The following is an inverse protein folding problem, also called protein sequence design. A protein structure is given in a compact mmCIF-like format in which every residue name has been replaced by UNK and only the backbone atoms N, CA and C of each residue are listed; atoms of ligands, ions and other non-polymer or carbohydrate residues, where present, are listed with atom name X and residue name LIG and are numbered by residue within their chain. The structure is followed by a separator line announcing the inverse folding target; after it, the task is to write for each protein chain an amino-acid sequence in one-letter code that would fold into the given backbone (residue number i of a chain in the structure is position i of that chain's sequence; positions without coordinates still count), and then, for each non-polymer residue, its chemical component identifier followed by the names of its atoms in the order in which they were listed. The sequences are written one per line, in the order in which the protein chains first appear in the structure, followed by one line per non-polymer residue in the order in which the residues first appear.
data_IF_174912126450
#
_entry.id   IF_174912126450
#
_cell.length_a   1.000
_cell.length_b   1.000
_cell.length_c   1.000
_cell.angle_alpha   90.00
_cell.angle_beta   90.00
_cell.angle_gamma   90.00
#
_symmetry.space_group_name_H-M   'P 1'
#
loop_
_entity.id
_entity.type
_entity.pdbx_description
1 polymer ?
#
# COMPACT_ATOMS: atom_id res chain seq x y z
N UNK A 1 22.10 13.91 -30.15
CA UNK A 1 22.76 12.16 -30.33
C UNK A 1 21.44 11.83 -30.96
N UNK A 2 21.32 10.89 -31.66
CA UNK A 2 20.06 10.29 -32.14
C UNK A 2 20.50 8.77 -32.56
N UNK A 3 19.47 7.56 -31.39
CA UNK A 3 19.05 6.28 -32.30
C UNK A 3 18.11 6.08 -33.16
N UNK A 4 18.98 5.33 -34.31
CA UNK A 4 17.53 5.45 -35.23
C UNK A 4 17.20 4.21 -34.89
N UNK A 5 17.43 3.31 -34.20
CA UNK A 5 16.54 1.87 -33.74
C UNK A 5 17.36 1.15 -34.41
N UNK A 6 17.38 -0.37 -33.57
CA UNK A 6 17.80 -1.68 -34.11
C UNK A 6 17.38 -2.48 -34.80
N UNK A 7 16.17 -2.39 -35.54
CA UNK A 7 15.19 -2.85 -36.24
C UNK A 7 16.03 -3.09 -37.98
N UNK A 8 15.88 -3.80 -38.80
CA UNK A 8 16.17 -4.62 -39.97
C UNK A 8 16.01 -3.12 -41.18
N UNK A 9 14.59 -2.32 -40.98
CA UNK A 9 13.98 -1.10 -41.21
C UNK A 9 13.71 0.00 -40.45
N UNK A 10 14.87 1.00 -40.11
CA UNK A 10 14.61 2.14 -39.61
C UNK A 10 13.87 3.30 -40.33
N UNK A 11 13.16 4.22 -39.80
CA UNK A 11 12.49 5.81 -40.28
C UNK A 11 13.40 6.52 -40.55
N UNK A 12 14.57 6.08 -40.21
CA UNK A 12 15.90 7.55 -40.59
C UNK A 12 17.15 6.58 -40.79
N UNK A 13 17.89 6.89 -41.55
CA UNK A 13 19.31 5.79 -41.56
C UNK A 13 20.42 6.47 -41.04
N UNK A 14 21.39 5.65 -41.18
CA UNK A 14 22.89 6.57 -40.48
C UNK A 14 23.42 8.35 -41.70
N UNK A 15 22.93 7.77 -42.79
CA UNK A 15 23.19 8.63 -43.72
C UNK A 15 22.41 9.93 -44.06
N UNK A 16 21.23 9.82 -43.37
CA UNK A 16 20.48 10.56 -43.79
C UNK A 16 20.54 12.03 -42.21
N UNK A 17 21.36 11.26 -41.37
CA UNK A 17 21.22 11.90 -40.01
C UNK A 17 22.90 13.06 -40.48
N UNK A 18 24.00 11.63 -40.60
CA UNK A 18 25.07 12.55 -41.10
C UNK A 18 25.34 13.63 -41.96
N UNK A 19 24.02 13.46 -42.96
CA UNK A 19 24.31 14.58 -43.75
C UNK A 19 23.66 15.89 -43.33
N UNK A 20 22.47 15.75 -42.26
CA UNK A 20 22.30 16.79 -41.30
C UNK A 20 23.37 17.50 -40.58
N UNK A 21 23.86 16.61 -39.67
CA UNK A 21 25.26 16.75 -38.41
C UNK A 21 26.45 17.71 -39.97
N UNK A 22 26.75 17.37 -40.93
CA UNK A 22 27.34 18.02 -41.84
C UNK A 22 27.29 18.87 -42.31
N UNK A 23 25.64 19.44 -42.42
CA UNK A 23 25.28 20.63 -42.54
C UNK A 23 25.00 21.70 -41.55
N UNK A 24 25.09 21.20 -40.29
CA UNK A 24 25.19 22.01 -39.01
C UNK A 24 26.13 22.87 -38.50
N UNK A 25 26.60 23.90 -38.61
CA UNK A 25 27.60 24.78 -38.29
C UNK A 25 28.40 24.56 -37.10
N UNK A 26 27.31 24.19 -36.07
CA UNK A 26 27.86 23.65 -34.60
C UNK A 26 28.54 22.45 -34.29
N UNK A 27 28.12 21.24 -35.54
CA UNK A 27 28.79 20.48 -35.94
C UNK A 27 29.93 20.50 -35.92
N UNK A 28 31.03 20.04 -35.33
CA UNK A 28 32.21 19.64 -35.41
C UNK A 28 33.22 18.62 -35.98
N UNK A 29 32.65 17.50 -35.60
CA UNK A 29 32.78 16.10 -35.57
C UNK A 29 31.58 15.08 -35.56
N UNK A 30 31.43 14.23 -36.30
CA UNK A 30 30.78 12.93 -35.91
C UNK A 30 31.12 11.79 -35.71
N UNK A 31 30.35 11.03 -35.09
CA UNK A 31 30.76 9.82 -34.60
C UNK A 31 29.34 8.89 -34.30
N UNK A 32 29.97 7.62 -35.48
CA UNK A 32 28.97 6.34 -35.88
C UNK A 32 29.12 5.24 -34.78
N UNK A 33 28.01 4.90 -34.59
CA UNK A 33 27.94 3.51 -33.75
C UNK A 33 27.19 2.75 -34.87
N UNK A 34 28.03 1.89 -35.41
CA UNK A 34 27.18 0.66 -36.09
C UNK A 34 27.06 -0.49 -35.61
N UNK A 35 26.60 -1.69 -36.20
CA UNK A 35 26.64 -3.00 -35.94
C UNK A 35 26.76 -3.80 -36.90
N UNK A 36 26.70 -5.05 -36.73
CA UNK A 36 26.85 -6.48 -37.80
C UNK A 36 25.52 -5.91 -37.94
N UNK A 37 25.25 -7.05 -39.63
CA UNK A 37 24.26 -7.12 -40.27
C UNK A 37 23.67 -5.80 -40.84
N UNK A 38 22.79 -5.99 -42.14
CA UNK A 38 23.14 -5.47 -42.89
C UNK A 38 24.04 -4.03 -43.49
N UNK A 39 23.89 -3.23 -44.57
CA UNK A 39 24.91 -2.50 -45.01
C UNK A 39 24.46 -0.64 -45.13
N UNK A 40 23.95 -0.24 -44.09
CA UNK A 40 23.95 1.09 -44.43
C UNK A 40 24.94 1.57 -43.84
N UNK A 41 26.13 1.86 -42.92
CA UNK A 41 27.09 1.77 -43.10
C UNK A 41 28.19 2.42 -44.48
N UNK A 42 28.13 1.40 -45.45
CA UNK A 42 28.43 1.78 -46.23
C UNK A 42 28.14 2.85 -47.67
N UNK A 43 26.87 3.27 -46.93
CA UNK A 43 26.25 4.56 -47.75
C UNK A 43 27.14 5.70 -46.92
N UNK A 44 27.63 6.12 -45.80
CA UNK A 44 28.57 6.80 -45.08
C UNK A 44 29.48 7.09 -45.57
N UNK A 45 30.18 5.42 -46.11
CA UNK A 45 31.53 5.00 -46.48
C UNK A 45 31.14 5.96 -48.07
N UNK A 46 30.79 5.89 -48.86
CA UNK A 46 30.62 6.17 -50.25
C UNK A 46 30.35 7.92 -50.20
N UNK A 47 29.56 8.44 -49.22
CA UNK A 47 29.33 9.78 -48.89
C UNK A 47 30.60 10.37 -48.36
N UNK A 48 31.51 10.04 -47.93
CA UNK A 48 33.05 10.17 -47.61
C UNK A 48 33.63 10.37 -48.93
N UNK A 49 34.08 9.20 -49.41
CA UNK A 49 34.65 8.98 -50.71
C UNK A 49 34.31 9.99 -52.22
N UNK A 50 33.10 10.20 -51.97
CA UNK A 50 32.67 11.29 -52.83
C UNK A 50 32.57 13.10 -52.80
N UNK A 51 33.12 13.15 -51.27
CA UNK A 51 33.52 14.08 -50.70
C UNK A 51 32.24 14.94 -50.25
N UNK A 52 31.12 14.23 -49.82
CA UNK A 52 29.28 14.76 -49.41
C UNK A 52 29.63 15.28 -48.18
N UNK A 53 30.71 14.29 -47.31
CA UNK A 53 30.69 14.51 -46.10
C UNK A 53 32.06 14.76 -45.58
N UNK A 54 32.63 16.09 -45.42
CA UNK A 54 33.95 16.68 -45.03
C UNK A 54 34.64 16.80 -43.33
N UNK A 55 33.49 16.90 -42.50
CA UNK A 55 34.04 17.04 -41.21
C UNK A 55 34.36 15.64 -40.74
N UNK A 56 35.12 15.45 -40.06
CA UNK A 56 36.06 13.77 -39.49
C UNK A 56 34.94 13.21 -39.05
N UNK A 57 34.81 11.70 -39.38
CA UNK A 57 34.05 11.27 -38.92
C UNK A 57 34.60 9.71 -37.69
N UNK A 58 34.11 9.77 -36.18
CA UNK A 58 34.74 8.79 -35.86
C UNK A 58 33.82 7.50 -36.11
N UNK A 59 33.94 6.25 -36.14
CA UNK A 59 32.93 5.22 -36.33
C UNK A 59 33.85 3.72 -36.08
N UNK A 60 32.81 3.11 -35.30
CA UNK A 60 32.86 1.72 -34.94
C UNK A 60 31.43 1.02 -34.87
N UNK A 61 31.96 -0.10 -36.13
CA UNK A 61 30.48 -1.39 -35.88
C UNK A 61 30.85 -2.58 -35.00
N UNK A 62 29.76 -2.35 -33.64
CA UNK A 62 29.82 -3.43 -32.50
C UNK A 62 29.64 -4.61 -33.53
N UNK A 63 29.52 -5.87 -32.98
CA UNK A 63 29.48 -7.27 -33.15
C UNK A 63 30.57 -7.85 -33.81
N UNK A 64 32.23 -7.66 -33.47
CA UNK A 64 33.02 -8.12 -33.89
C UNK A 64 33.12 -9.49 -33.52
N UNK A 65 32.52 -10.03 -32.88
CA UNK A 65 32.35 -11.98 -32.19
C UNK A 65 32.21 -12.60 -33.00
N UNK A 66 30.86 -11.67 -33.82
CA UNK A 66 30.18 -12.40 -34.82
C UNK A 66 30.65 -13.71 -35.52
N UNK A 67 31.67 -13.39 -35.53
CA UNK A 67 32.96 -14.19 -36.66
C UNK A 67 33.61 -15.25 -35.71
N UNK A 68 33.21 -15.48 -34.31
CA UNK A 68 33.60 -16.50 -33.75
C UNK A 68 33.17 -17.77 -33.80
N UNK A 69 31.98 -17.63 -34.26
CA UNK A 69 30.47 -18.25 -33.70
C UNK A 69 30.28 -19.13 -35.47
N UNK A 70 30.02 -20.89 -35.52
CA UNK A 70 29.79 -21.15 -36.60
C UNK A 70 28.40 -21.32 -37.10
N UNK A 71 27.63 -20.84 -36.60
CA UNK A 71 26.51 -20.72 -36.98
C UNK A 71 25.88 -18.79 -37.03
N UNK A 72 25.16 -19.01 -38.18
CA UNK A 72 24.63 -17.16 -37.87
C UNK A 72 23.95 -17.17 -37.14
N UNK A 73 24.62 -16.02 -36.03
CA UNK A 73 23.84 -15.29 -34.18
C UNK A 73 22.69 -14.43 -34.79
N UNK A 74 22.17 -14.40 -34.38
CA UNK A 74 21.14 -13.52 -33.96
C UNK A 74 21.21 -12.63 -33.07
N UNK A 75 21.41 -11.36 -33.01
CA UNK A 75 22.24 -11.01 -31.57
C UNK A 75 20.39 -10.25 -31.35
N UNK A 76 19.89 -9.48 -30.04
CA UNK A 76 19.21 -8.69 -29.41
C UNK A 76 18.28 -7.95 -30.34
N UNK A 77 18.92 -6.96 -31.57
CA UNK A 77 18.38 -5.96 -31.81
C UNK A 77 18.15 -6.63 -33.26
N UNK A 78 16.33 -6.78 -34.04
CA UNK A 78 16.16 -7.33 -35.21
C UNK A 78 17.31 -7.51 -36.19
N UNK A 79 17.82 -6.08 -36.34
CA UNK A 79 18.63 -5.85 -37.52
C UNK A 79 20.06 -6.15 -37.08
N UNK A 80 20.79 -7.24 -36.59
CA UNK A 80 21.60 -7.72 -35.94
C UNK A 80 22.06 -9.30 -36.17
N UNK A 81 21.93 -9.38 -37.35
CA UNK A 81 22.31 -10.78 -38.03
C UNK A 81 23.20 -10.49 -38.95
N UNK A 82 24.15 -10.95 -39.73
CA UNK A 82 25.25 -11.06 -40.75
C UNK A 82 24.55 -12.12 -41.69
N UNK A 83 24.18 -12.28 -42.88
CA UNK A 83 23.68 -13.11 -43.47
C UNK A 83 24.92 -12.99 -44.86
N UNK A 84 26.06 -12.75 -44.70
CA UNK A 84 27.09 -12.54 -45.63
C UNK A 84 28.35 -11.62 -45.39
N UNK A 85 29.53 -11.60 -45.78
CA UNK A 85 30.79 -10.75 -45.21
C UNK A 85 30.68 -9.71 -45.28
N UNK A 86 29.96 -8.91 -46.21
CA UNK A 86 29.65 -7.59 -46.26
C UNK A 86 28.80 -6.82 -44.87
N UNK A 87 28.21 -7.35 -44.12
CA UNK A 87 27.11 -7.30 -43.43
C UNK A 87 28.22 -7.50 -41.77
N UNK A 88 29.02 -8.09 -42.25
CA UNK A 88 29.96 -8.46 -40.55
C UNK A 88 30.66 -7.03 -39.95
N UNK A 89 30.62 -6.99 -38.90
CA UNK A 89 31.37 -5.50 -38.31
C UNK A 89 32.36 -5.45 -38.72
N UNK A 90 33.87 -6.60 -38.47
CA UNK A 90 34.85 -6.18 -39.22
C UNK A 90 35.00 -5.67 -40.87
N UNK A 91 34.37 -6.31 -41.59
CA UNK A 91 34.27 -6.02 -42.83
C UNK A 91 34.12 -4.37 -42.87
N UNK A 92 32.80 -3.89 -42.03
CA UNK A 92 32.20 -2.75 -42.38
C UNK A 92 33.60 -1.88 -41.51
N UNK A 93 34.13 -1.67 -40.56
CA UNK A 93 35.11 -1.46 -39.86
C UNK A 93 36.59 -1.11 -40.31
N UNK A 94 37.24 -2.22 -41.25
CA UNK A 94 38.04 -2.11 -42.14
C UNK A 94 37.61 -1.02 -43.58
N UNK A 95 36.68 -1.42 -44.04
CA UNK A 95 35.98 -0.58 -45.28
C UNK A 95 35.63 1.06 -44.45
N UNK A 96 35.13 1.15 -43.23
CA UNK A 96 35.33 2.49 -43.13
C UNK A 96 36.85 3.16 -43.08
N UNK A 97 38.14 2.23 -42.40
CA UNK A 97 39.32 2.97 -42.22
C UNK A 97 39.83 2.92 -42.83
N UNK A 98 39.54 2.48 -44.17
CA UNK A 98 40.25 2.42 -45.81
C UNK A 98 39.89 4.28 -46.34
N UNK A 99 39.10 4.82 -46.19
CA UNK A 99 38.41 5.70 -46.66
C UNK A 99 39.01 7.07 -45.75
N UNK A 100 39.24 6.76 -44.61
CA UNK A 100 40.33 8.18 -43.76
C UNK A 100 38.92 8.23 -42.31
N UNK A 101 37.99 7.18 -41.97
CA UNK A 101 37.07 7.41 -40.98
C UNK A 101 38.34 6.72 -40.08
N UNK A 102 38.16 7.67 -38.81
CA UNK A 102 39.14 7.16 -37.90
C UNK A 102 38.14 5.81 -36.62
N UNK A 103 38.44 4.65 -37.45
CA UNK A 103 37.81 3.64 -36.55
C UNK A 103 39.19 3.29 -35.74
N UNK A 104 38.58 2.55 -34.24
CA UNK A 104 39.41 1.92 -33.09
C UNK A 104 39.85 0.52 -33.54
N UNK A 105 40.64 0.11 -32.47
CA UNK A 105 41.14 -1.41 -32.78
C UNK A 105 40.07 -2.11 -31.80
N UNK A 106 39.49 -1.61 -30.98
CA UNK A 106 38.31 -2.00 -30.36
C UNK A 106 37.13 -0.85 -29.97
N UNK A 107 36.57 -1.45 -29.37
CA UNK A 107 35.35 -0.15 -28.74
C UNK A 107 35.92 -0.07 -27.64
N UNK A 108 36.79 -0.23 -26.79
CA UNK A 108 37.60 0.19 -25.51
C UNK A 108 38.37 1.68 -25.89
N UNK A 109 38.88 1.52 -26.98
CA UNK A 109 39.69 2.76 -27.81
C UNK A 109 39.03 3.76 -27.90
N UNK A 110 37.77 3.89 -28.21
CA UNK A 110 36.87 4.39 -28.94
C UNK A 110 37.14 5.76 -27.63
N UNK A 111 36.70 6.00 -26.61
CA UNK A 111 37.41 7.26 -25.63
C UNK A 111 38.33 7.86 -25.76
N UNK A 112 39.95 7.09 -26.11
CA UNK A 112 40.53 7.62 -26.85
C UNK A 112 40.81 8.45 -27.83
N UNK A 113 40.41 8.00 -28.64
CA UNK A 113 39.73 8.30 -30.66
C UNK A 113 39.15 9.54 -30.09
N UNK A 114 38.21 9.57 -29.76
CA UNK A 114 36.91 10.77 -29.15
C UNK A 114 38.31 12.14 -28.41
N UNK A 115 38.98 11.44 -27.58
CA UNK A 115 39.24 12.41 -27.02
C UNK A 115 40.79 13.05 -27.52
N UNK A 116 41.54 12.16 -28.43
CA UNK A 116 42.14 13.13 -29.64
C UNK A 116 41.51 13.84 -30.48
N UNK A 117 40.69 13.16 -31.52
CA UNK A 117 40.41 14.33 -32.31
C UNK A 117 39.84 15.63 -31.51
N UNK A 118 39.17 15.60 -30.25
CA UNK A 118 38.67 16.69 -29.85
C UNK A 118 39.77 17.70 -29.37
N UNK A 119 40.86 17.45 -28.99
CA UNK A 119 41.72 18.08 -28.35
C UNK A 119 42.66 18.93 -29.96
N UNK A 120 42.96 17.91 -30.96
CA UNK A 120 43.09 18.37 -31.99
C UNK A 120 42.31 19.66 -32.64
N UNK A 121 41.33 19.52 -33.30
CA UNK A 121 40.30 20.41 -33.33
C UNK A 121 39.61 21.59 -32.46
N UNK A 122 40.17 21.34 -30.96
CA UNK A 122 40.52 22.52 -29.94
C UNK A 122 42.02 23.07 -30.28
N UNK A 123 42.82 22.69 -30.28
CA UNK A 123 43.98 23.06 -30.83
C UNK A 123 44.06 23.85 -32.18
N UNK A 124 43.53 23.89 -33.51
CA UNK A 124 43.16 24.20 -34.24
C UNK A 124 41.71 25.46 -34.14
N UNK A 125 41.43 25.67 -32.84
CA UNK A 125 40.43 26.33 -32.62
C UNK A 125 39.11 26.24 -33.35
N UNK A 126 38.67 25.32 -34.14
CA UNK A 126 37.70 24.71 -34.95
C UNK A 126 36.63 24.71 -33.69
N UNK A 127 36.89 24.01 -32.19
CA UNK A 127 36.66 24.14 -30.95
C UNK A 127 36.54 24.72 -30.15
N UNK A 128 35.68 25.65 -29.27
CA UNK A 128 36.06 26.31 -28.39
C UNK A 128 35.88 25.85 -26.55
N UNK A 129 36.37 26.89 -26.11
CA UNK A 129 35.92 26.20 -24.56
C UNK A 129 34.39 27.28 -24.31
N UNK A 130 33.93 26.35 -23.69
CA UNK A 130 32.52 26.63 -22.94
C UNK A 130 32.28 26.54 -21.69
N UNK A 131 31.47 28.02 -21.26
CA UNK A 131 31.40 27.96 -19.81
C UNK A 131 30.10 27.06 -19.13
N UNK A 132 30.66 26.07 -18.43
CA UNK A 132 29.81 24.90 -17.67
C UNK A 132 28.53 25.82 -16.57
N UNK A 133 27.42 25.43 -17.48
CA UNK A 133 26.07 26.25 -16.82
C UNK A 133 26.07 25.39 -15.50
N UNK A 134 25.12 26.18 -14.59
CA UNK A 134 24.74 25.49 -13.21
C UNK A 134 23.78 24.24 -13.46
N UNK A 135 23.99 23.33 -12.89
CA UNK A 135 23.33 22.10 -12.65
C UNK A 135 21.76 22.33 -11.79
N UNK A 136 21.19 21.66 -11.86
CA UNK A 136 19.89 21.53 -11.26
C UNK A 136 20.16 20.62 -10.10
N UNK A 137 20.11 20.62 -8.75
CA UNK A 137 20.27 19.79 -8.10
C UNK A 137 19.03 19.30 -7.64
N UNK A 138 19.07 17.90 -7.49
CA UNK A 138 17.89 16.59 -7.00
C UNK A 138 17.19 17.24 -5.95
N UNK A 139 16.26 18.00 -5.25
CA UNK A 139 15.94 17.87 -3.82
C UNK A 139 16.08 16.54 -3.01
N UNK A 140 16.55 16.38 -2.01
CA UNK A 140 16.55 15.52 -1.31
C UNK A 140 15.55 15.31 0.23
N UNK A 141 14.48 15.91 -0.31
CA UNK A 141 13.77 16.51 1.14
C UNK A 141 12.84 15.32 1.36
N UNK A 142 13.08 14.90 2.38
CA UNK A 142 12.37 14.36 3.07
C UNK A 142 10.89 14.55 4.34
N UNK A 143 9.57 14.22 3.96
CA UNK A 143 8.89 15.00 4.59
C UNK A 143 8.57 13.88 5.57
N UNK A 144 8.06 14.54 6.73
CA UNK A 144 7.39 13.57 7.99
C UNK A 144 5.95 13.12 7.69
N UNK A 145 6.04 11.70 8.43
CA UNK A 145 4.33 11.09 8.11
C UNK A 145 3.82 12.01 9.01
N UNK A 146 2.24 12.53 8.67
CA UNK A 146 1.38 13.08 9.72
C UNK A 146 -0.03 12.20 10.25
N UNK A 147 0.32 11.10 10.02
CA UNK A 147 -0.13 10.05 10.35
C UNK A 147 -0.26 8.61 10.71
N UNK A 148 -0.41 7.86 11.89
CA UNK A 148 0.15 6.29 12.64
C UNK A 148 -0.98 5.59 12.37
N UNK A 149 -1.08 4.57 10.87
CA UNK A 149 -2.47 3.56 11.26
C UNK A 149 -1.15 2.21 11.99
N UNK A 150 -2.46 1.71 12.79
CA UNK A 150 -1.76 0.46 13.00
C UNK A 150 -2.58 -1.05 13.18
N UNK A 151 -3.59 -0.88 12.85
CA UNK A 151 -5.05 -1.37 12.58
C UNK A 151 -5.04 -2.59 10.66
N UNK A 152 -4.41 -1.84 10.07
CA UNK A 152 -4.64 -2.03 8.71
C UNK A 152 -3.79 -1.43 8.24
N UNK A 153 -2.79 -2.25 7.21
CA UNK A 153 -2.24 -1.54 5.45
C UNK A 153 -2.81 -2.43 4.87
N UNK A 154 -2.81 -1.31 3.28
CA UNK A 154 -3.32 -1.75 1.97
C UNK A 154 -2.72 -1.14 1.15
N UNK A 155 -1.51 -1.04 1.76
CA UNK A 155 -0.61 -0.47 0.49
C UNK A 155 0.51 -1.75 -0.24
N UNK A 156 0.73 -3.12 0.02
CA UNK A 156 1.05 -4.24 -0.45
C UNK A 156 0.09 -5.05 -1.74
N UNK A 157 0.46 -5.61 -1.90
CA UNK A 157 0.00 -6.61 -3.01
C UNK A 157 -1.62 -7.55 -2.51
N UNK A 158 -1.66 -7.51 -1.12
CA UNK A 158 -2.95 -7.69 -0.17
C UNK A 158 -3.13 -6.77 0.86
N UNK A 159 -4.09 -6.72 0.93
CA UNK A 159 -4.79 -5.61 2.41
C UNK A 159 -4.13 -6.73 3.23
N UNK A 160 -3.88 -5.93 4.65
CA UNK A 160 -3.77 -6.63 6.21
C UNK A 160 -4.41 -6.36 7.17
N UNK A 161 -5.01 -6.96 8.31
CA UNK A 161 -5.68 -6.51 9.39
C UNK A 161 -4.99 -6.94 10.40
N UNK A 162 -3.90 -5.78 10.88
CA UNK A 162 -2.52 -5.90 11.74
C UNK A 162 -2.10 -7.08 12.00
N UNK A 163 -1.52 -7.38 10.58
CA UNK A 163 -0.56 -8.04 9.65
C UNK A 163 -1.04 -9.81 9.58
N UNK A 164 -2.15 -10.05 9.76
CA UNK A 164 -2.99 -10.93 9.06
C UNK A 164 -3.39 -10.17 7.73
N UNK A 165 -3.07 -11.15 6.94
CA UNK A 165 -3.56 -11.07 5.06
C UNK A 165 -5.11 -11.39 4.79
N UNK A 166 -5.79 -10.37 4.53
CA UNK A 166 -7.09 -10.67 4.31
C UNK A 166 -7.72 -11.60 3.58
N UNK A 167 -6.71 -12.58 2.78
CA UNK A 167 -6.93 -14.22 2.25
C UNK A 167 -7.20 -15.31 3.37
N UNK A 168 -6.18 -14.76 4.52
CA UNK A 168 -6.28 -15.58 5.58
C UNK A 168 -7.50 -15.56 6.41
N UNK A 169 -8.25 -14.97 6.52
CA UNK A 169 -9.33 -14.25 7.31
C UNK A 169 -11.16 -14.29 6.68
N UNK A 170 -10.71 -13.55 5.53
CA UNK A 170 -11.82 -13.20 4.97
C UNK A 170 -13.15 -13.87 4.91
N UNK A 171 -12.84 -15.26 4.39
CA UNK A 171 -13.33 -16.69 4.03
C UNK A 171 -13.88 -17.92 4.74
N UNK A 172 -14.97 -17.66 4.64
CA UNK A 172 -15.85 -18.91 6.04
C UNK A 172 -14.66 -20.12 6.22
N UNK A 173 -14.32 -21.08 4.92
CA UNK A 173 -12.84 -21.78 5.20
C UNK A 173 -12.00 -21.54 6.12
N UNK A 174 -11.55 -20.59 6.23
CA UNK A 174 -10.07 -19.69 7.23
C UNK A 174 -10.28 -19.99 8.48
N UNK A 175 -11.83 -20.35 8.99
CA UNK A 175 -12.07 -20.41 10.97
C UNK A 175 -12.31 -19.33 11.43
N UNK A 176 -12.35 -17.84 10.50
CA UNK A 176 -12.15 -16.96 10.96
C UNK A 176 -13.76 -16.63 10.95
N UNK A 177 -14.42 -15.91 12.43
CA UNK A 177 -15.57 -15.52 11.99
C UNK A 177 -15.41 -13.40 12.33
N UNK A 178 -16.40 -12.87 12.15
CA UNK A 178 -16.75 -11.94 12.37
C UNK A 178 -16.47 -11.22 13.81
N UNK A 179 -16.63 -12.07 15.12
CA UNK A 179 -15.68 -11.83 16.09
C UNK A 179 -14.08 -12.06 16.05
N UNK A 180 -13.58 -12.70 15.65
CA UNK A 180 -12.07 -12.31 15.23
C UNK A 180 -11.47 -11.67 14.35
N UNK A 181 -12.44 -10.88 13.61
CA UNK A 181 -11.53 -9.65 12.87
C UNK A 181 -12.16 -8.62 13.75
N UNK A 182 -12.98 -8.14 14.59
CA UNK A 182 -13.40 -7.86 15.52
C UNK A 182 -12.13 -7.53 16.21
N UNK A 183 -12.05 -8.75 17.16
CA UNK A 183 -10.78 -8.84 17.77
C UNK A 183 -9.31 -8.34 17.61
N UNK A 184 -9.08 -8.61 16.02
CA UNK A 184 -7.81 -8.16 15.48
C UNK A 184 -7.87 -6.78 15.12
N UNK A 185 -9.14 -6.42 14.71
CA UNK A 185 -8.91 -4.14 14.44
C UNK A 185 -8.75 -3.50 15.23
N UNK A 186 -9.75 -4.43 16.47
CA UNK A 186 -10.24 -3.70 18.08
C UNK A 186 -9.02 -3.23 18.82
N UNK A 187 -8.12 -4.60 19.28
CA UNK A 187 -7.58 -4.80 19.89
C UNK A 187 -5.63 -5.29 20.13
N UNK A 188 -6.21 -5.47 18.03
CA UNK A 188 -4.64 -6.12 17.61
C UNK A 188 -4.09 -7.37 17.69
N UNK A 189 -5.14 -8.56 18.39
CA UNK A 189 -4.93 -9.85 18.90
C UNK A 189 -6.11 -10.63 18.37
N UNK A 190 -5.91 -12.01 17.93
CA UNK A 190 -6.61 -13.04 17.77
C UNK A 190 -7.24 -13.42 19.09
N UNK A 191 -8.81 -13.42 20.19
CA UNK A 191 -9.17 -13.69 21.19
C UNK A 191 -9.16 -15.43 21.15
N UNK A 192 -9.26 -15.81 22.12
CA UNK A 192 -9.70 -17.54 22.43
C UNK A 192 -11.11 -17.26 21.84
N UNK A 193 -11.64 -18.73 20.94
CA UNK A 193 -12.67 -18.89 20.99
C UNK A 193 -13.67 -18.78 21.51
N UNK A 194 -13.73 -18.78 22.84
CA UNK A 194 -14.28 -18.46 23.86
C UNK A 194 -14.86 -16.96 23.92
N UNK A 195 -14.11 -16.40 23.69
CA UNK A 195 -14.06 -14.62 24.07
C UNK A 195 -14.32 -14.24 22.65
N UNK A 196 -14.26 -14.40 21.24
CA UNK A 196 -14.60 -14.37 19.80
C UNK A 196 -16.00 -14.50 20.10
N UNK A 197 -16.89 -15.75 20.75
CA UNK A 197 -18.10 -16.55 20.64
C UNK A 197 -18.93 -15.66 21.52
N UNK A 198 -17.93 -15.18 22.38
CA UNK A 198 -19.07 -13.73 23.37
C UNK A 198 -19.55 -12.49 22.71
N UNK A 199 -18.14 -12.13 22.35
CA UNK A 199 -18.45 -10.81 21.31
C UNK A 199 -19.30 -11.19 20.27
N UNK A 200 -19.75 -12.54 19.75
CA UNK A 200 -20.66 -12.54 18.75
C UNK A 200 -22.28 -12.40 19.70
N UNK A 201 -22.18 -12.99 20.57
CA UNK A 201 -23.03 -13.25 21.51
C UNK A 201 -23.81 -11.48 21.65
N UNK A 202 -23.00 -10.98 22.08
CA UNK A 202 -23.25 -9.69 22.33
C UNK A 202 -23.61 -9.13 21.06
N UNK A 203 -22.83 -8.95 20.45
CA UNK A 203 -23.34 -8.31 19.11
C UNK A 203 -24.98 -8.92 18.73
N UNK A 204 -25.29 -10.36 18.71
CA UNK A 204 -26.46 -10.75 18.61
C UNK A 204 -27.68 -10.33 19.56
N UNK A 205 -27.29 -9.99 20.93
CA UNK A 205 -28.23 -9.54 22.05
C UNK A 205 -28.48 -8.13 22.42
N UNK A 206 -27.74 -7.37 21.36
CA UNK A 206 -28.00 -6.14 21.28
C UNK A 206 -28.09 -5.70 19.92
N UNK A 207 -28.86 -5.96 19.07
CA UNK A 207 -29.05 -5.60 17.69
C UNK A 207 -30.12 -4.90 17.42
N UNK A 208 -31.03 -4.77 18.63
CA UNK A 208 -32.50 -3.71 18.16
C UNK A 208 -33.40 -4.15 19.86
N UNK A 209 -33.79 -3.30 19.74
CA UNK A 209 -34.50 -3.14 21.17
C UNK A 209 -35.75 -2.43 20.85
N UNK A 210 -36.24 -2.13 19.57
CA UNK A 210 -37.64 -1.76 19.15
C UNK A 210 -37.55 0.26 19.02
N UNK A 211 -38.54 0.58 18.07
CA UNK A 211 -38.75 1.30 17.56
C UNK A 211 -38.86 2.54 18.47
N UNK A 212 -38.87 2.00 20.32
CA UNK A 212 -39.54 3.33 20.87
C UNK A 212 -37.91 4.10 21.95
N UNK A 213 -37.01 3.46 21.56
CA UNK A 213 -35.65 4.18 22.07
C UNK A 213 -34.99 5.21 21.30
N UNK A 214 -34.30 5.83 21.84
CA UNK A 214 -33.72 6.94 21.12
C UNK A 214 -33.34 7.22 20.10
N UNK A 215 -32.62 6.21 20.21
CA UNK A 215 -31.42 6.06 18.67
C UNK A 215 -32.44 5.39 17.13
N UNK A 216 -33.24 4.48 17.70
CA UNK A 216 -34.53 3.67 16.70
C UNK A 216 -35.13 4.95 16.55
N UNK A 217 -36.02 5.64 17.23
CA UNK A 217 -36.54 6.79 17.10
C UNK A 217 -36.33 7.91 15.88
N UNK A 218 -35.44 8.44 16.06
CA UNK A 218 -34.73 9.12 15.87
C UNK A 218 -33.89 8.58 14.00
N UNK A 219 -33.67 7.48 14.15
CA UNK A 219 -33.27 7.10 12.60
C UNK A 219 -34.85 7.00 11.63
N UNK A 220 -35.67 6.82 12.79
CA UNK A 220 -36.86 6.45 12.32
C UNK A 220 -37.39 7.65 11.73
N UNK A 221 -37.58 8.95 12.41
CA UNK A 221 -37.87 10.12 11.88
C UNK A 221 -37.19 10.33 10.93
N UNK A 222 -36.23 10.76 10.75
CA UNK A 222 -35.04 11.24 9.61
C UNK A 222 -35.71 10.26 8.62
N UNK A 223 -35.72 8.82 8.43
CA UNK A 223 -35.54 7.82 7.37
C UNK A 223 -37.15 8.38 6.91
N UNK A 224 -38.47 9.10 7.79
CA UNK A 224 -40.04 9.37 7.03
C UNK A 224 -39.82 10.53 6.62
N UNK A 225 -38.59 11.56 7.14
CA UNK A 225 -38.08 13.10 6.35
C UNK A 225 -37.56 12.98 4.99
N UNK A 226 -37.35 11.99 4.28
CA UNK A 226 -37.09 11.38 3.07
C UNK A 226 -36.05 11.42 2.70
N UNK A 227 -34.92 11.09 3.69
CA UNK A 227 -33.33 11.22 4.38
C UNK A 227 -32.76 9.36 3.99
N UNK A 228 -31.56 9.76 3.40
CA UNK A 228 -31.05 8.44 2.78
C UNK A 228 -30.84 7.59 4.05
N UNK A 229 -29.89 6.63 3.80
CA UNK A 229 -30.04 5.65 4.82
C UNK A 229 -28.59 5.98 5.79
N UNK A 230 -27.82 6.46 5.39
CA UNK A 230 -26.18 7.06 5.85
C UNK A 230 -26.85 8.54 7.33
N UNK A 231 -27.41 9.10 6.67
CA UNK A 231 -28.16 10.58 7.81
C UNK A 231 -29.26 9.69 8.61
N UNK A 232 -29.69 9.03 7.96
CA UNK A 232 -30.50 8.40 9.41
C UNK A 232 -30.16 7.43 9.88
N UNK A 233 -29.21 6.68 9.36
CA UNK A 233 -28.31 5.90 10.96
C UNK A 233 -27.27 6.56 12.03
N UNK A 234 -26.91 8.24 10.99
CA UNK A 234 -26.09 8.95 12.00
C UNK A 234 -26.97 9.67 12.61
N UNK A 235 -28.29 10.40 12.29
CA UNK A 235 -28.86 10.60 13.37
C UNK A 235 -29.42 9.63 14.70
N UNK A 236 -29.75 8.37 14.53
CA UNK A 236 -29.72 7.50 15.31
C UNK A 236 -28.43 7.46 16.26
N UNK A 237 -27.38 7.21 16.05
CA UNK A 237 -26.13 6.82 16.40
C UNK A 237 -25.85 7.70 17.08
N UNK A 238 -25.96 9.10 17.01
CA UNK A 238 -25.96 10.29 17.59
C UNK A 238 -26.03 10.55 19.15
N UNK A 239 -27.22 9.59 19.32
CA UNK A 239 -28.06 9.72 20.26
C UNK A 239 -27.31 9.05 21.19
N UNK A 240 -26.40 7.62 20.99
CA UNK A 240 -25.70 7.07 22.03
C UNK A 240 -24.91 7.60 22.69
N UNK A 241 -24.89 7.67 24.03
CA UNK A 241 -24.13 8.66 25.11
C UNK A 241 -24.36 7.70 26.18
N UNK A 242 -24.42 8.58 27.16
CA UNK A 242 -24.24 8.30 28.67
C UNK A 242 -25.98 8.21 29.01
N UNK A 243 -27.06 8.60 28.57
CA UNK A 243 -28.47 8.21 28.75
C UNK A 243 -29.08 7.07 27.78
N UNK A 244 -28.59 6.96 26.92
CA UNK A 244 -28.64 5.81 26.17
C UNK A 244 -27.68 5.09 25.24
N UNK A 245 -27.52 3.70 25.51
CA UNK A 245 -26.50 3.17 25.34
C UNK A 245 -24.86 3.05 26.45
N UNK A 246 -24.64 4.11 27.15
CA UNK A 246 -23.98 4.34 27.84
C UNK A 246 -23.96 3.43 29.50
N UNK A 247 -24.78 2.57 29.42
CA UNK A 247 -25.10 2.10 30.71
C UNK A 247 -23.69 0.56 30.85
N UNK A 248 -23.42 0.01 29.82
CA UNK A 248 -22.22 -1.06 29.60
C UNK A 248 -21.52 -0.81 30.25
N UNK A 249 -20.79 0.62 29.42
CA UNK A 249 -19.30 1.17 29.86
C UNK A 249 -19.25 1.52 31.58
N UNK A 250 -20.38 2.56 31.93
CA UNK A 250 -20.70 2.80 33.46
C UNK A 250 -20.62 1.58 33.99
N UNK A 251 -21.36 0.81 33.63
CA UNK A 251 -21.15 -0.51 34.76
C UNK A 251 -19.90 -1.38 34.41
N UNK A 252 -19.46 -1.63 33.45
CA UNK A 252 -17.87 -2.46 33.84
C UNK A 252 -17.09 -1.69 34.23
N UNK A 253 -16.94 0.18 34.15
CA UNK A 253 -16.35 0.67 35.22
C UNK A 253 -16.94 0.93 36.95
N UNK A 254 -17.48 1.28 37.25
CA UNK A 254 -18.03 1.08 38.51
C UNK A 254 -17.91 -0.38 39.37
N UNK A 255 -18.16 -1.45 38.67
CA UNK A 255 -18.34 -2.63 39.29
C UNK A 255 -16.54 -3.01 39.15
N UNK A 256 -15.95 -2.72 38.06
CA UNK A 256 -14.34 -2.95 38.10
C UNK A 256 -13.41 -1.62 39.20
N UNK A 257 -14.21 -0.62 38.93
CA UNK A 257 -13.39 0.11 40.47
C UNK A 257 -13.71 -0.39 41.71
N UNK A 258 -14.98 -0.79 42.19
CA UNK A 258 -15.12 -1.38 43.44
C UNK A 258 -14.51 -2.77 43.66
N UNK A 259 -14.28 -3.49 43.01
CA UNK A 259 -13.27 -4.52 42.74
C UNK A 259 -11.92 -4.65 42.63
N UNK A 260 -11.36 -3.76 42.01
CA UNK A 260 -9.83 -2.94 42.00
C UNK A 260 -9.39 -2.50 43.51
N UNK A 261 -10.49 -2.01 44.18
CA UNK A 261 -10.37 -1.51 45.39
C UNK A 261 -10.39 -2.14 46.46
N UNK A 262 -11.22 -3.23 46.42
CA UNK A 262 -11.32 -4.19 47.31
C UNK A 262 -12.67 -3.98 48.20
N UNK A 263 -13.31 -3.45 47.36
CA UNK A 263 -14.97 -2.80 48.05
C UNK A 263 -15.77 -3.93 48.55
N UNK A 264 -16.30 -4.33 49.55
CA UNK A 264 -17.09 -5.57 49.75
C UNK A 264 -18.64 -4.66 48.76
N UNK A 265 -19.66 -5.82 48.61
CA UNK A 265 -20.83 -5.00 48.07
C UNK A 265 -21.64 -4.42 48.46
N UNK A 266 -20.79 -4.60 49.84
CA UNK A 266 -22.22 -3.43 51.03
C UNK A 266 -21.16 -1.72 51.05
N UNK A 267 -19.86 -1.74 51.00
CA UNK A 267 -19.15 -0.81 50.77
C UNK A 267 -19.32 0.28 49.54
N UNK A 268 -19.52 -0.45 48.37
CA UNK A 268 -19.66 -0.58 47.13
C UNK A 268 -21.23 -0.02 46.82
N UNK A 269 -22.19 -0.62 47.10
CA UNK A 269 -23.53 0.33 48.16
C UNK A 269 -23.84 1.42 48.55
N UNK A 270 -22.94 1.61 49.67
CA UNK A 270 -22.65 2.87 50.51
C UNK A 270 -22.08 4.17 49.25
N UNK A 271 -21.04 3.73 48.36
CA UNK A 271 -19.97 4.55 48.00
C UNK A 271 -20.98 5.05 46.62
N UNK A 272 -21.85 4.14 46.08
CA UNK A 272 -22.82 4.77 44.98
C UNK A 272 -23.67 5.42 45.48
N UNK A 273 -24.88 5.38 46.59
CA UNK A 273 -25.41 6.22 47.55
C UNK A 273 -25.15 7.45 47.63
N UNK A 274 -23.39 7.35 48.00
CA UNK A 274 -23.15 9.29 48.41
C UNK A 274 -22.25 9.66 47.14
N UNK A 275 -22.64 8.82 46.10
CA UNK A 275 -21.83 9.79 44.60
C UNK A 275 -23.75 10.21 44.33
N UNK A 276 -24.76 9.62 44.67
CA UNK A 276 -26.08 10.15 44.97
C UNK A 276 -26.44 9.93 43.37
N UNK A 277 -25.64 8.47 42.55
CA UNK A 277 -26.00 7.90 41.62
C UNK A 277 -26.55 6.80 41.19
N UNK A 278 -27.77 6.34 40.48
CA UNK A 278 -28.22 4.99 40.46
C UNK A 278 -26.82 4.00 40.01
N UNK A 279 -26.85 2.69 40.26
CA UNK A 279 -25.74 1.57 40.35
C UNK A 279 -26.32 1.05 38.81
N UNK A 280 -25.24 1.51 37.65
CA UNK A 280 -25.41 1.37 36.41
C UNK A 280 -25.60 -0.19 36.27
N UNK A 281 -26.07 -0.65 35.49
CA UNK A 281 -26.37 -2.37 35.57
C UNK A 281 -27.34 -2.79 35.47
N UNK A 282 -28.06 -2.12 37.28
CA UNK A 282 -28.68 -2.73 37.74
C UNK A 282 -30.00 -2.19 37.81
N UNK A 283 -31.03 -2.68 37.82
CA UNK A 283 -32.58 -2.23 37.61
C UNK A 283 -33.02 -2.39 36.30
N UNK A 284 -34.50 -2.84 36.40
CA UNK A 284 -35.74 -3.50 34.78
C UNK A 284 -36.82 -2.54 35.49
N UNK A 285 -37.44 -1.94 34.37
CA UNK A 285 -39.02 -1.79 34.62
C UNK A 285 -39.60 -2.99 35.06
N UNK A 286 -39.50 -3.71 33.57
CA UNK A 286 -41.10 -4.72 33.87
C UNK A 286 -40.53 -6.45 34.64
N UNK A 287 -38.94 -6.73 34.45
CA UNK A 287 -37.97 -7.90 34.52
C UNK A 287 -38.03 -7.43 36.53
N UNK A 288 -38.18 -9.26 36.78
CA UNK A 288 -37.46 -9.20 38.03
C UNK A 288 -37.50 -10.24 38.54
N UNK A 289 -36.86 -11.60 39.78
CA UNK A 289 -36.84 -12.20 40.24
C UNK A 289 -37.15 -13.57 39.71
N UNK A 290 -39.03 -13.16 39.89
CA UNK A 290 -39.67 -14.14 39.61
C UNK A 290 -39.91 -14.15 37.92
N UNK A 291 -39.45 -12.99 37.19
CA UNK A 291 -39.62 -12.67 35.73
C UNK A 291 -38.38 -12.64 34.89
N UNK A 292 -37.23 -13.59 34.62
CA UNK A 292 -36.02 -12.57 34.65
C UNK A 292 -35.94 -12.22 33.36
N UNK A 293 -35.05 -11.40 32.57
CA UNK A 293 -34.51 -11.51 31.01
C UNK A 293 -33.84 -11.99 30.89
N UNK A 294 -34.53 -12.80 29.94
CA UNK A 294 -33.78 -13.85 28.99
C UNK A 294 -32.89 -13.58 28.62
N UNK A 295 -32.21 -12.63 28.38
CA UNK A 295 -30.87 -12.18 27.54
C UNK A 295 -29.70 -12.16 28.56
N UNK A 296 -30.06 -11.69 29.91
CA UNK A 296 -29.13 -11.73 30.96
C UNK A 296 -29.06 -13.43 31.07
N UNK A 297 -30.13 -13.89 31.23
CA UNK A 297 -29.67 -15.66 31.64
C UNK A 297 -29.13 -16.32 30.63
N UNK A 298 -29.06 -15.86 29.18
CA UNK A 298 -28.45 -16.72 27.92
C UNK A 298 -26.54 -16.36 28.58
N UNK A 299 -26.46 -14.86 28.42
CA UNK A 299 -25.40 -14.36 28.95
C UNK A 299 -24.69 -14.86 30.29
N UNK A 300 -24.97 -14.96 31.47
CA UNK A 300 -24.79 -15.17 32.71
C UNK A 300 -24.65 -17.33 32.21
N UNK A 301 -25.16 -17.67 31.42
CA UNK A 301 -25.13 -19.12 31.39
C UNK A 301 -23.80 -19.25 30.09
N UNK A 302 -23.62 -18.58 29.35
CA UNK A 302 -22.52 -18.47 28.55
C UNK A 302 -20.84 -18.60 29.39
N UNK A 303 -21.08 -16.93 30.15
CA UNK A 303 -19.76 -16.70 31.15
C UNK A 303 -19.65 -17.75 31.77
N UNK A 304 -20.76 -18.67 32.65
CA UNK A 304 -20.45 -19.77 32.88
C UNK A 304 -19.45 -20.89 32.96
N UNK A 305 -20.37 -21.18 31.68
CA UNK A 305 -20.12 -22.34 30.87
C UNK A 305 -18.70 -22.55 30.17
N UNK A 306 -18.15 -21.47 29.19
CA UNK A 306 -16.75 -21.05 28.32
C UNK A 306 -15.73 -20.02 29.18
N UNK A 307 -16.29 -19.34 30.23
CA UNK A 307 -15.25 -18.41 30.83
C UNK A 307 -14.08 -19.24 31.53
N UNK A 308 -12.71 -18.80 31.54
CA UNK A 308 -11.84 -19.48 32.98
C UNK A 308 -12.40 -19.02 33.88
N UNK A 309 -12.55 -17.73 34.17
CA UNK A 309 -12.60 -16.72 35.22
C UNK A 309 -13.80 -15.88 35.17
N UNK A 310 -14.88 -15.83 36.06
CA UNK A 310 -15.70 -14.61 36.28
C UNK A 310 -15.70 -13.79 37.61
N UNK A 311 -14.47 -13.51 38.43
CA UNK A 311 -14.56 -12.56 39.79
C UNK A 311 -15.40 -11.62 39.69
N UNK A 312 -15.64 -10.92 38.32
CA UNK A 312 -16.45 -9.58 38.23
C UNK A 312 -17.40 -9.81 38.24
N UNK A 313 -18.23 -10.97 37.99
CA UNK A 313 -19.66 -11.29 37.87
C UNK A 313 -20.16 -11.56 38.48
N UNK A 314 -19.45 -12.55 39.46
CA UNK A 314 -19.18 -13.35 40.42
C UNK A 314 -19.68 -11.82 41.96
N UNK A 315 -18.99 -10.96 41.60
CA UNK A 315 -19.42 -9.76 42.30
C UNK A 315 -20.29 -9.25 42.20
N UNK A 316 -20.59 -8.54 41.11
CA UNK A 316 -22.10 -8.05 40.48
C UNK A 316 -23.42 -8.80 40.94
N UNK A 317 -23.37 -10.46 41.00
CA UNK A 317 -24.45 -11.02 41.30
C UNK A 317 -24.53 -10.82 43.36
N UNK A 318 -23.91 -10.79 43.22
CA UNK A 318 -23.88 -10.53 45.49
C UNK A 318 -23.91 -8.85 45.21
N UNK A 319 -24.13 -8.52 44.57
CA UNK A 319 -24.73 -6.88 44.45
C UNK A 319 -26.08 -6.93 44.47
N UNK A 320 -26.04 -8.00 42.64
CA UNK A 320 -27.82 -8.03 42.76
C UNK A 320 -28.45 -8.47 43.68
N UNK A 321 -27.63 -9.70 44.42
CA UNK A 321 -28.77 -10.09 45.93
C UNK A 321 -28.65 -9.21 46.65
N UNK A 322 -28.48 -8.34 46.99
CA UNK A 322 -28.55 -7.15 47.96
C UNK A 322 -29.30 -6.22 47.73
N UNK A 323 -29.38 -5.79 46.53
CA UNK A 323 -30.32 -5.15 45.69
C UNK A 323 -31.31 -5.08 45.42
N UNK A 324 -31.89 -6.73 44.87
CA UNK A 324 -33.27 -7.28 45.11
C UNK A 324 -34.00 -7.70 46.11
N UNK A 325 -33.02 -7.23 47.23
CA UNK A 325 -33.71 -7.47 48.69
C UNK A 325 -34.17 -6.49 49.22
N UNK A 326 -33.80 -5.23 48.47
CA UNK A 326 -34.62 -4.02 48.65
C UNK A 326 -36.00 -3.43 47.73
N UNK A 327 -35.58 -4.25 46.35
CA UNK A 327 -36.49 -4.53 45.47
C UNK A 327 -36.46 -5.08 44.52
N UNK A 328 -37.41 -6.28 43.69
CA UNK A 328 -38.10 -7.53 43.35
C UNK A 328 -37.22 -7.16 41.92
N UNK A 329 -37.37 -5.60 41.11
CA UNK A 329 -37.19 -5.08 39.95
C UNK A 329 -35.50 -4.92 39.92
N UNK A 330 -34.76 -4.64 41.19
CA UNK A 330 -33.51 -4.13 40.73
C UNK A 330 -32.19 -5.47 40.44
N UNK A 331 -32.55 -6.18 39.57
CA UNK A 331 -31.99 -7.32 39.04
C UNK A 331 -30.67 -6.63 38.37
N UNK A 332 -29.56 -7.47 38.09
CA UNK A 332 -28.83 -7.24 36.90
C UNK A 332 -29.36 -7.34 35.55
N UNK A 333 -29.31 -6.19 35.12
CA UNK A 333 -29.94 -6.03 33.64
C UNK A 333 -28.68 -6.47 32.67
N UNK A 334 -29.25 -6.14 31.14
CA UNK A 334 -28.30 -6.77 30.01
C UNK A 334 -27.38 -5.71 29.87
N UNK A 335 -27.41 -4.92 29.92
CA UNK A 335 -26.24 -3.83 30.43
C UNK A 335 -24.78 -3.86 31.11
N UNK A 336 -25.23 -4.12 32.46
CA UNK A 336 -24.60 -4.40 33.41
C UNK A 336 -23.83 -5.98 33.05
N UNK A 337 -24.74 -6.90 32.38
CA UNK A 337 -24.72 -8.43 32.32
C UNK A 337 -22.94 -8.42 31.29
N UNK A 338 -23.13 -7.51 30.30
CA UNK A 338 -22.04 -6.97 29.08
C UNK A 338 -21.12 -6.79 29.65
N UNK A 339 -21.29 -5.37 30.40
CA UNK A 339 -20.01 -4.72 30.78
C UNK A 339 -19.42 -5.43 32.35
#
# INVERSE_FOLDING_TARGET
CIAIGGDRFVGSVFIDNLLRMEANPEVKYMLLLGEVGGTEEYKVIEAVKSGKIKKPIIAWCIGTIAKYYDSGVQFGHAGASANGDMETAEAKNRAMKEVGIHVPASFNDLPEIISALYHELHAEGTIKDIIEPSMNVCPSVRKSKQFICTISDDRGDEAHYCGYPISSVATPDTGFTIGDVMSILWFKKRYPRWAVDFLETVLKTVPDHGPAVSGAHNAKVTARAGKDVISSLISGLLTIGPRFGGAIDDAAKYFKYASDNGMSPNDFLNHMKKEGIPIPGIGHRIKSLKNPDLRVEGLKKFAKANFPSTPLLDYALTVEQLTTSKKENLILNVDGSIG
#
